data_IF_095155706487
#
_entry.id   IF_095155706487
#
_cell.length_a   1.000
_cell.length_b   1.000
_cell.length_c   1.000
_cell.angle_alpha   90.00
_cell.angle_beta   90.00
_cell.angle_gamma   90.00
#
_symmetry.space_group_name_H-M   'P 1'
#
loop_
_entity.id
_entity.type
_entity.pdbx_description
1 polymer ?
#
# COMPACT_ATOMS: atom_id res chain seq x y z
N UNK A 1 -13.87 -5.45 -33.23
CA UNK A 1 -13.37 -4.94 -32.09
C UNK A 1 -14.53 -3.40 -32.09
N UNK A 2 -15.37 -3.42 -31.04
CA UNK A 2 -16.38 -2.50 -30.68
C UNK A 2 -15.97 -0.80 -31.42
N UNK A 3 -16.84 -0.17 -32.06
CA UNK A 3 -16.71 1.11 -32.22
C UNK A 3 -16.77 2.19 -31.82
N UNK A 4 -17.32 1.78 -30.02
CA UNK A 4 -17.78 3.31 -29.35
C UNK A 4 -16.48 3.25 -28.90
N UNK A 5 -15.46 2.63 -28.50
CA UNK A 5 -14.35 2.95 -27.43
C UNK A 5 -13.45 4.13 -28.64
N UNK A 6 -12.94 3.81 -29.89
CA UNK A 6 -12.56 4.68 -30.60
C UNK A 6 -13.23 6.12 -31.00
N UNK A 7 -14.31 6.32 -30.24
CA UNK A 7 -14.90 8.03 -30.80
C UNK A 7 -15.03 8.79 -29.57
N UNK A 8 -14.71 8.01 -27.66
CA UNK A 8 -14.16 8.94 -26.69
C UNK A 8 -13.22 9.27 -27.04
N UNK A 9 -13.31 10.19 -26.82
CA UNK A 9 -12.04 11.58 -26.80
C UNK A 9 -11.53 11.71 -25.38
N UNK A 10 -10.60 11.00 -24.95
CA UNK A 10 -9.78 10.67 -23.83
C UNK A 10 -9.14 11.98 -23.21
N UNK A 11 -8.51 12.64 -24.16
CA UNK A 11 -7.90 13.98 -23.69
C UNK A 11 -9.10 15.42 -22.94
N UNK A 12 -10.66 14.80 -23.08
CA UNK A 12 -11.87 15.82 -22.70
C UNK A 12 -12.35 14.54 -21.17
N UNK A 13 -11.55 14.00 -20.40
CA UNK A 13 -11.80 13.15 -19.61
C UNK A 13 -11.23 13.27 -18.34
N UNK A 14 -11.75 13.53 -17.60
CA UNK A 14 -11.47 14.00 -15.82
C UNK A 14 -11.90 12.98 -15.58
N UNK A 15 -11.13 12.47 -14.13
CA UNK A 15 -11.02 11.17 -13.54
C UNK A 15 -12.03 11.86 -12.34
N UNK A 16 -11.74 13.08 -12.20
CA UNK A 16 -12.47 13.54 -10.95
C UNK A 16 -14.07 13.33 -10.64
N UNK A 17 -14.83 14.20 -12.11
CA UNK A 17 -16.42 13.63 -12.04
C UNK A 17 -16.14 14.06 -13.36
N UNK A 18 -17.63 13.62 -13.72
CA UNK A 18 -17.90 13.65 -15.55
C UNK A 18 -18.86 12.10 -15.77
N UNK A 19 -19.66 12.75 -17.29
CA UNK A 19 -20.19 11.69 -17.15
C UNK A 19 -20.18 11.57 -19.10
N UNK A 20 -20.75 9.93 -19.23
CA UNK A 20 -20.52 9.40 -20.76
C UNK A 20 -21.39 8.95 -21.03
N UNK A 21 -21.99 9.69 -22.61
CA UNK A 21 -23.32 9.10 -23.05
C UNK A 21 -23.38 8.99 -24.18
N UNK A 22 -24.06 7.46 -24.68
CA UNK A 22 -23.98 6.93 -26.16
C UNK A 22 -25.40 6.09 -26.52
N UNK A 23 -25.81 5.62 -27.60
CA UNK A 23 -26.37 4.74 -28.00
C UNK A 23 -26.17 3.70 -28.83
N UNK A 24 -26.65 2.43 -28.01
CA UNK A 24 -25.67 1.31 -28.82
C UNK A 24 -27.32 0.75 -29.83
N UNK A 25 -27.20 0.83 -30.69
CA UNK A 25 -27.87 0.41 -32.15
C UNK A 25 -27.35 -1.04 -32.86
N UNK A 26 -28.23 -1.82 -33.13
CA UNK A 26 -28.23 -2.98 -33.80
C UNK A 26 -26.80 -3.99 -32.68
N UNK A 27 -27.29 -4.08 -31.76
CA UNK A 27 -25.94 -5.27 -30.51
C UNK A 27 -26.57 -5.95 -30.46
N UNK A 28 -25.60 -7.21 -29.93
CA UNK A 28 -25.34 -8.55 -29.49
C UNK A 28 -25.67 -8.49 -27.89
N UNK A 29 -25.69 -7.24 -27.48
CA UNK A 29 -26.18 -7.60 -25.74
C UNK A 29 -27.41 -8.51 -25.40
N UNK A 30 -28.41 -8.95 -26.04
CA UNK A 30 -29.58 -9.53 -25.71
C UNK A 30 -29.50 -11.19 -25.87
N UNK A 31 -28.08 -11.04 -27.09
CA UNK A 31 -28.22 -12.43 -27.66
C UNK A 31 -27.46 -13.66 -26.10
N UNK A 32 -27.90 -14.59 -25.89
CA UNK A 32 -27.86 -15.55 -25.07
C UNK A 32 -26.16 -16.29 -25.69
N UNK A 33 -26.18 -16.44 -26.51
CA UNK A 33 -24.53 -17.06 -26.98
C UNK A 33 -23.24 -16.46 -26.75
N UNK A 34 -23.56 -15.26 -26.46
CA UNK A 34 -21.99 -14.54 -25.94
C UNK A 34 -22.35 -14.30 -24.34
N UNK A 35 -21.64 -14.86 -24.07
CA UNK A 35 -21.76 -14.70 -22.37
C UNK A 35 -20.57 -13.16 -21.89
N UNK A 36 -20.10 -13.00 -22.78
CA UNK A 36 -19.25 -11.14 -22.27
C UNK A 36 -18.85 -10.48 -23.35
N UNK A 37 -19.57 -9.13 -22.97
CA UNK A 37 -19.20 -8.50 -24.00
C UNK A 37 -18.68 -7.21 -22.97
N UNK A 38 -17.33 -6.59 -24.29
CA UNK A 38 -16.78 -5.36 -23.35
C UNK A 38 -17.43 -4.22 -24.39
N UNK A 39 -18.67 -2.99 -23.81
CA UNK A 39 -18.76 -2.59 -24.57
C UNK A 39 -17.92 -1.26 -24.88
N UNK A 40 -16.56 -1.05 -24.03
CA UNK A 40 -16.20 -0.02 -24.02
C UNK A 40 -14.81 -0.64 -22.61
N UNK A 41 -13.31 0.08 -22.96
CA UNK A 41 -12.54 -0.25 -21.56
C UNK A 41 -11.47 0.55 -22.03
N UNK A 42 -11.42 1.77 -21.27
CA UNK A 42 -10.13 2.31 -20.95
C UNK A 42 -9.40 3.13 -19.74
N UNK A 43 -7.91 3.16 -20.35
CA UNK A 43 -7.80 3.83 -19.07
C UNK A 43 -7.38 5.54 -19.48
N UNK A 44 -7.66 6.53 -18.07
CA UNK A 44 -7.25 7.47 -17.96
C UNK A 44 -6.65 7.90 -16.88
N UNK A 45 -5.33 8.17 -16.86
CA UNK A 45 -4.40 8.07 -16.08
C UNK A 45 -4.15 7.08 -14.91
N UNK A 46 -4.83 7.18 -13.45
CA UNK A 46 -5.28 6.15 -12.86
C UNK A 46 -6.09 5.92 -12.60
N UNK A 47 -7.31 5.52 -13.69
CA UNK A 47 -8.56 5.16 -13.65
C UNK A 47 -8.33 4.39 -14.97
N UNK A 48 -9.68 3.32 -14.60
CA UNK A 48 -9.82 2.37 -15.58
C UNK A 48 -11.40 2.35 -15.27
N UNK A 49 -11.97 2.62 -16.64
CA UNK A 49 -13.92 2.24 -16.72
C UNK A 49 -13.69 1.81 -17.49
N UNK A 50 -14.72 0.12 -17.49
CA UNK A 50 -15.01 -0.84 -17.96
C UNK A 50 -16.70 -0.69 -18.10
N UNK A 51 -17.35 -0.77 -19.17
CA UNK A 51 -18.62 -1.20 -19.80
C UNK A 51 -18.87 -2.70 -20.37
N UNK A 52 -19.42 -3.29 -19.66
CA UNK A 52 -19.44 -5.10 -20.09
C UNK A 52 -20.91 -5.39 -20.06
N UNK A 53 -21.10 -6.45 -20.84
CA UNK A 53 -22.07 -7.37 -20.51
C UNK A 53 -21.48 -8.47 -19.64
N UNK A 54 -22.09 -8.87 -18.67
CA UNK A 54 -21.92 -9.97 -18.04
C UNK A 54 -22.45 -11.30 -18.23
N UNK A 55 -21.90 -12.25 -17.75
CA UNK A 55 -22.18 -14.33 -18.13
C UNK A 55 -23.89 -13.91 -17.32
N UNK A 56 -24.26 -13.25 -16.54
CA UNK A 56 -25.77 -12.99 -15.94
C UNK A 56 -26.73 -12.41 -16.63
N UNK A 57 -26.24 -11.80 -17.72
CA UNK A 57 -26.63 -10.61 -18.39
C UNK A 57 -27.27 -9.23 -17.68
N UNK A 58 -26.24 -9.16 -17.29
CA UNK A 58 -26.02 -7.06 -16.50
C UNK A 58 -24.92 -6.58 -17.15
N UNK A 59 -25.39 -5.61 -17.54
CA UNK A 59 -24.72 -4.15 -17.72
C UNK A 59 -24.06 -4.00 -16.33
N UNK A 60 -22.87 -4.07 -16.45
CA UNK A 60 -22.02 -3.88 -15.13
C UNK A 60 -20.92 -2.53 -16.25
N UNK A 61 -20.93 -1.80 -14.82
CA UNK A 61 -19.98 -0.65 -15.41
C UNK A 61 -19.44 -0.83 -13.60
N UNK A 62 -17.87 -0.60 -14.20
CA UNK A 62 -16.50 -1.01 -13.62
C UNK A 62 -15.77 0.72 -13.28
N UNK A 63 -15.87 1.28 -11.90
CA UNK A 63 -14.43 2.54 -11.76
C UNK A 63 -13.73 1.87 -11.44
N UNK A 64 -12.41 1.79 -11.68
CA UNK A 64 -11.02 1.47 -11.06
C UNK A 64 -10.17 2.40 -10.79
N UNK A 65 -10.02 3.20 -9.60
CA UNK A 65 -9.12 3.77 -9.05
C UNK A 65 -8.33 3.46 -7.50
N UNK A 66 -6.77 3.86 -7.59
CA UNK A 66 -6.42 3.56 -6.29
C UNK A 66 -6.33 4.30 -5.40
N UNK A 67 -6.69 5.55 -5.52
CA UNK A 67 -7.64 6.82 -3.95
C UNK A 67 -8.81 6.46 -4.12
N UNK A 68 -9.89 5.67 -4.83
CA UNK A 68 -11.44 5.62 -4.30
C UNK A 68 -11.63 4.23 -4.68
N UNK A 69 -10.55 3.28 -5.04
CA UNK A 69 -10.58 2.00 -4.97
C UNK A 69 -12.23 1.32 -5.97
N UNK A 70 -12.35 0.15 -5.96
CA UNK A 70 -13.65 -0.82 -7.43
C UNK A 70 -15.26 0.20 -6.66
N UNK A 71 -16.04 0.53 -7.72
CA UNK A 71 -17.55 0.84 -7.63
C UNK A 71 -17.47 -0.09 -8.64
N UNK A 72 -18.95 -0.70 -8.35
CA UNK A 72 -19.42 -1.21 -9.58
C UNK A 72 -20.85 -1.11 -9.52
N UNK A 73 -21.29 -0.98 -10.48
CA UNK A 73 -23.05 -1.01 -10.73
C UNK A 73 -23.69 -1.75 -12.08
N UNK A 74 -24.27 -2.47 -11.54
CA UNK A 74 -25.05 -3.61 -12.57
C UNK A 74 -26.63 -3.41 -12.71
N UNK A 75 -26.99 -3.19 -13.90
CA UNK A 75 -28.55 -3.37 -14.47
C UNK A 75 -28.80 -4.47 -15.13
N UNK A 76 -29.76 -5.30 -14.89
CA UNK A 76 -30.17 -6.64 -15.34
C UNK A 76 -30.99 -6.62 -17.01
N UNK A 77 -30.39 -6.57 -18.04
CA UNK A 77 -31.31 -6.67 -19.32
C UNK A 77 -32.10 -7.37 -19.47
N UNK A 78 -32.83 -8.34 -19.07
CA UNK A 78 -34.01 -9.19 -18.60
C UNK A 78 -35.16 -8.24 -18.34
N UNK A 79 -34.99 -6.59 -18.22
CA UNK A 79 -35.80 -6.40 -18.06
C UNK A 79 -36.10 -4.89 -18.91
N UNK A 80 -35.56 -5.17 -20.27
CA UNK A 80 -35.74 -4.92 -21.10
C UNK A 80 -36.18 -5.42 -22.38
N UNK A 81 -36.70 -4.97 -23.39
CA UNK A 81 -37.40 -5.34 -24.48
C UNK A 81 -36.29 -6.31 -25.93
N UNK A 82 -36.28 -7.08 -25.77
CA UNK A 82 -35.43 -7.66 -26.70
C UNK A 82 -35.43 -7.15 -28.20
N UNK A 83 -33.73 -6.96 -28.81
CA UNK A 83 -33.60 -6.21 -29.73
C UNK A 83 -33.80 -4.92 -29.72
N UNK A 84 -34.57 -4.08 -28.60
CA UNK A 84 -34.63 -2.47 -28.69
C UNK A 84 -33.12 -2.03 -28.29
N UNK A 85 -32.91 -1.02 -29.66
CA UNK A 85 -31.92 -0.04 -29.15
C UNK A 85 -31.52 1.01 -27.74
N UNK A 86 -30.11 0.62 -27.26
CA UNK A 86 -30.41 1.17 -26.05
C UNK A 86 -29.61 2.21 -25.89
N UNK A 87 -30.37 3.47 -24.96
CA UNK A 87 -29.74 4.60 -24.34
C UNK A 87 -28.62 4.14 -23.35
N UNK A 88 -27.29 4.25 -22.86
CA UNK A 88 -26.61 4.53 -21.99
C UNK A 88 -25.79 5.85 -21.44
N UNK A 89 -26.07 6.42 -19.92
CA UNK A 89 -25.84 7.08 -19.12
C UNK A 89 -24.83 6.76 -18.49
N UNK A 90 -23.54 6.93 -18.46
CA UNK A 90 -22.71 7.05 -17.10
C UNK A 90 -22.37 8.37 -16.03
N UNK A 91 -22.35 8.17 -15.04
CA UNK A 91 -21.28 9.11 -14.56
C UNK A 91 -20.48 8.70 -13.29
N UNK A 92 -19.48 9.57 -13.35
CA UNK A 92 -18.81 9.59 -11.97
C UNK A 92 -18.32 10.77 -11.07
N UNK A 93 -18.11 10.59 -9.67
CA UNK A 93 -18.21 11.53 -8.60
C UNK A 93 -17.19 10.88 -7.64
N UNK A 94 -16.15 11.83 -6.83
CA UNK A 94 -15.79 11.44 -5.84
C UNK A 94 -16.91 10.96 -4.79
N UNK A 95 -18.48 11.48 -5.07
CA UNK A 95 -19.16 10.97 -4.33
C UNK A 95 -20.26 9.31 -4.70
N UNK A 96 -20.45 9.28 -5.85
CA UNK A 96 -21.08 8.53 -6.65
C UNK A 96 -20.67 7.96 -7.99
N UNK A 97 -20.81 6.89 -8.28
CA UNK A 97 -20.96 6.33 -9.79
C UNK A 97 -22.03 6.16 -9.84
N UNK A 98 -23.13 5.87 -10.82
CA UNK A 98 -23.84 5.62 -11.55
C UNK A 98 -24.35 5.26 -13.10
N UNK A 99 -25.11 4.02 -12.96
CA UNK A 99 -25.41 4.06 -14.71
C UNK A 99 -26.68 3.84 -15.10
N UNK A 100 -27.29 3.80 -16.41
CA UNK A 100 -28.49 4.29 -16.35
C UNK A 100 -28.56 3.76 -17.76
N UNK A 101 -29.85 3.06 -18.19
CA UNK A 101 -30.23 2.58 -19.44
C UNK A 101 -31.78 2.32 -19.34
N UNK A 102 -31.97 3.50 -21.03
CA UNK A 102 -33.72 3.19 -21.08
C UNK A 102 -34.00 2.81 -22.67
N UNK A 103 -34.39 2.64 -23.21
CA UNK A 103 -35.04 2.07 -24.40
C UNK A 103 -35.40 2.57 -25.39
N UNK A 104 -34.50 3.34 -26.40
CA UNK A 104 -34.82 3.92 -27.88
C UNK A 104 -36.33 3.59 -28.56
N UNK A 105 -37.24 4.53 -28.77
CA UNK A 105 -36.91 5.95 -28.58
C UNK A 105 -37.70 6.49 -27.69
N UNK A 106 -38.08 5.55 -26.68
CA UNK A 106 -38.96 5.74 -24.99
C UNK A 106 -37.98 6.21 -24.23
N UNK A 107 -37.28 7.16 -25.01
CA UNK A 107 -36.10 8.34 -23.52
C UNK A 107 -36.54 8.37 -22.24
N UNK A 108 -37.99 8.50 -22.23
CA UNK A 108 -38.78 9.23 -21.15
C UNK A 108 -38.83 8.84 -19.19
N UNK A 109 -39.46 7.67 -20.14
CA UNK A 109 -40.17 7.00 -18.32
C UNK A 109 -39.96 5.51 -18.45
N UNK A 110 -38.82 5.13 -18.85
CA UNK A 110 -38.55 4.09 -18.61
C UNK A 110 -36.71 3.65 -18.47
N UNK A 111 -36.07 5.39 -17.83
CA UNK A 111 -34.93 4.69 -17.58
C UNK A 111 -34.83 4.13 -16.67
N UNK A 112 -34.17 3.01 -16.43
CA UNK A 112 -33.36 1.78 -15.05
C UNK A 112 -32.07 3.03 -14.65
N UNK A 113 -31.65 3.29 -13.38
CA UNK A 113 -30.50 3.48 -12.64
C UNK A 113 -30.22 3.01 -11.92
N UNK A 114 -28.65 2.11 -11.36
CA UNK A 114 -28.59 2.26 -10.60
C UNK A 114 -27.32 3.06 -9.79
N UNK A 115 -27.11 2.77 -8.89
CA UNK A 115 -25.73 3.65 -8.28
C UNK A 115 -24.76 2.64 -7.94
N UNK A 116 -23.49 2.49 -8.20
CA UNK A 116 -22.53 1.63 -7.83
C UNK A 116 -22.06 1.61 -6.31
N UNK A 117 -21.80 0.35 -5.88
CA UNK A 117 -21.21 -0.05 -5.12
C UNK A 117 -19.64 0.20 -4.62
N UNK A 118 -19.48 0.70 -3.53
CA UNK A 118 -18.51 0.28 -3.33
C UNK A 118 -18.01 -0.96 -2.94
N UNK A 119 -16.74 -1.67 -3.33
CA UNK A 119 -16.39 -2.91 -2.97
C UNK A 119 -15.21 -2.96 -1.96
N UNK A 120 -15.25 -4.06 -1.43
CA UNK A 120 -14.34 -4.00 0.02
C UNK A 120 -13.01 -4.60 -0.94
N UNK A 121 -12.40 -3.99 -1.58
CA UNK A 121 -10.93 -4.46 -1.95
C UNK A 121 -9.95 -3.04 -2.29
N UNK A 122 -8.99 -3.74 -2.26
CA UNK A 122 -7.63 -2.42 -2.81
C UNK A 122 -7.16 -2.77 -3.67
N UNK A 123 -7.29 -1.34 -4.42
CA UNK A 123 -6.93 -0.93 -5.61
C UNK A 123 -5.50 -0.30 -5.71
N UNK A 124 -4.42 -0.91 -6.41
CA UNK A 124 -2.78 -0.76 -6.25
C UNK A 124 -2.75 -0.51 -7.96
N UNK A 125 -1.44 0.62 -7.84
CA UNK A 125 -1.06 0.58 -9.60
C UNK A 125 0.31 -0.04 -9.30
N UNK A 126 0.67 -0.36 -10.66
CA UNK A 126 1.78 -1.29 -10.49
C UNK A 126 2.96 -0.79 -11.16
N UNK A 127 4.61 -0.94 -11.17
CA UNK A 127 5.09 -0.39 -11.92
C UNK A 127 5.22 -0.28 -13.27
N UNK A 128 4.41 -0.94 -13.66
CA UNK A 128 4.19 -1.04 -15.53
C UNK A 128 2.91 -0.30 -15.47
N UNK A 129 2.28 0.48 -14.76
CA UNK A 129 0.86 1.41 -15.15
C UNK A 129 -0.49 0.52 -14.90
N UNK A 130 -0.18 -0.95 -14.65
CA UNK A 130 -1.39 -1.56 -14.33
C UNK A 130 -2.06 -1.65 -13.07
N UNK A 131 -3.48 -1.52 -13.37
CA UNK A 131 -4.14 -1.50 -11.82
C UNK A 131 -4.27 -2.80 -11.34
N UNK A 132 -4.22 -3.52 -10.53
CA UNK A 132 -4.31 -4.81 -9.79
C UNK A 132 -5.38 -4.55 -8.23
N UNK A 133 -6.78 -5.50 -8.55
CA UNK A 133 -7.10 -5.70 -7.32
C UNK A 133 -6.74 -6.54 -6.76
N UNK A 134 -6.88 -6.55 -5.16
CA UNK A 134 -6.28 -7.23 -4.00
C UNK A 134 -7.85 -7.48 -2.86
N UNK A 135 -8.00 -8.41 -2.57
CA UNK A 135 -9.05 -9.09 -1.54
C UNK A 135 -10.30 -9.71 -2.66
N UNK A 136 -11.45 -9.75 -1.53
CA UNK A 136 -12.54 -10.12 -1.84
C UNK A 136 -13.45 -9.81 -0.60
N UNK A 137 -14.71 -9.63 -0.70
CA UNK A 137 -15.56 -9.71 0.55
C UNK A 137 -15.28 -10.83 1.71
N UNK A 138 -14.72 -11.91 1.74
CA UNK A 138 -14.22 -12.30 2.72
C UNK A 138 -12.23 -13.22 2.48
N UNK A 139 -11.85 -12.37 2.04
CA UNK A 139 -10.23 -12.60 2.20
C UNK A 139 -9.66 -11.04 2.29
N UNK A 140 -8.83 -11.30 3.28
CA UNK A 140 -8.38 -9.74 4.03
C UNK A 140 -6.80 -10.42 3.30
N UNK A 141 -6.05 -9.55 2.83
CA UNK A 141 -4.80 -9.90 2.03
C UNK A 141 -3.78 -8.80 2.59
N UNK A 142 -2.34 -9.46 3.23
CA UNK A 142 -1.57 -7.85 3.47
C UNK A 142 -0.26 -8.51 2.56
N UNK A 143 0.34 -7.51 2.55
CA UNK A 143 1.92 -7.29 2.23
C UNK A 143 2.28 -8.03 0.96
N UNK A 144 1.36 -7.88 -0.37
CA UNK A 144 1.03 -7.95 -1.53
C UNK A 144 2.40 -8.36 -2.45
N UNK A 145 3.31 -9.15 -3.05
CA UNK A 145 4.10 -8.77 -3.84
C UNK A 145 3.68 -9.62 -5.24
N UNK A 146 4.04 -9.04 -6.03
CA UNK A 146 3.42 -9.61 -7.83
C UNK A 146 4.75 -9.21 -8.78
N UNK A 147 4.84 -10.19 -9.34
CA UNK A 147 5.79 -11.00 -10.25
C UNK A 147 5.32 -10.66 -11.60
N UNK A 148 5.72 -9.60 -12.41
CA UNK A 148 5.27 -10.65 -13.90
C UNK A 148 6.69 -10.54 -14.70
N UNK A 149 7.18 -11.57 -15.10
CA UNK A 149 8.06 -11.92 -16.59
C UNK A 149 9.02 -11.79 -15.27
N UNK A 150 9.26 -12.08 -14.07
CA UNK A 150 10.98 -12.69 -13.20
C UNK A 150 10.90 -10.99 -12.31
N UNK A 151 10.22 -9.91 -13.18
CA UNK A 151 9.96 -8.44 -12.53
C UNK A 151 8.93 -8.30 -11.43
N UNK A 152 9.53 -7.65 -10.55
CA UNK A 152 8.95 -7.58 -9.59
C UNK A 152 7.63 -5.84 -9.62
N UNK A 153 6.78 -5.93 -10.03
CA UNK A 153 5.50 -5.31 -10.49
C UNK A 153 4.68 -4.50 -9.65
N UNK A 154 5.07 -5.56 -8.66
CA UNK A 154 3.88 -4.83 -7.00
C UNK A 154 4.80 -4.95 -5.91
N UNK A 155 5.03 -4.07 -4.97
CA UNK A 155 5.68 -4.05 -4.13
C UNK A 155 5.14 -3.53 -2.71
N UNK A 156 4.91 -4.19 -1.72
CA UNK A 156 4.21 -3.57 -0.63
C UNK A 156 5.12 -2.28 0.15
N UNK A 157 4.65 -1.30 0.41
CA UNK A 157 4.39 0.30 0.91
C UNK A 157 5.21 0.22 2.50
N UNK A 158 6.14 1.09 2.41
CA UNK A 158 6.47 1.13 3.90
C UNK A 158 5.82 0.65 5.38
N UNK A 159 4.20 1.34 4.71
CA UNK A 159 3.51 1.24 6.31
C UNK A 159 2.96 0.04 6.17
N UNK A 160 2.26 -0.70 5.38
CA UNK A 160 2.23 -2.14 4.96
C UNK A 160 2.87 -3.09 5.73
N UNK A 161 3.98 -3.22 5.34
CA UNK A 161 4.94 -3.48 5.87
C UNK A 161 4.99 -4.02 7.17
N UNK A 162 5.22 -2.58 7.80
CA UNK A 162 5.05 -2.55 8.97
C UNK A 162 3.99 -2.53 9.88
N UNK A 163 2.71 -2.59 8.91
CA UNK A 163 1.26 -2.74 10.17
C UNK A 163 1.34 -4.24 10.14
N UNK A 164 1.73 -5.14 9.08
CA UNK A 164 1.53 -6.97 9.12
C UNK A 164 2.40 -7.27 10.04
N UNK A 165 3.90 -6.73 10.58
CA UNK A 165 4.70 -6.78 11.24
C UNK A 165 4.02 -6.61 12.86
N UNK A 166 3.36 -5.90 12.96
CA UNK A 166 2.49 -5.24 13.89
C UNK A 166 1.59 -6.40 14.28
N UNK A 167 1.01 -6.82 13.18
CA UNK A 167 -0.12 -7.71 13.31
C UNK A 167 0.34 -8.91 13.58
N UNK A 168 1.51 -9.48 13.09
CA UNK A 168 2.37 -10.48 13.54
C UNK A 168 2.50 -10.64 14.80
N UNK A 169 3.38 -9.56 15.82
CA UNK A 169 3.24 -9.55 17.43
C UNK A 169 2.49 -9.75 17.47
N UNK A 170 0.74 -9.19 17.57
CA UNK A 170 0.13 -9.34 17.89
C UNK A 170 -0.67 -10.68 18.48
N UNK A 171 -0.55 -11.59 17.07
CA UNK A 171 -0.60 -13.09 17.12
C UNK A 171 0.51 -13.87 18.38
N UNK A 172 1.74 -13.11 18.25
CA UNK A 172 2.99 -13.85 19.31
C UNK A 172 2.46 -13.64 20.57
N UNK A 173 1.71 -11.82 21.13
CA UNK A 173 1.20 -11.82 22.27
C UNK A 173 0.79 -12.49 22.92
N UNK A 174 -0.64 -12.94 21.69
CA UNK A 174 -2.23 -13.74 22.21
C UNK A 174 -0.96 -14.77 22.77
N UNK A 175 -0.30 -15.40 22.41
CA UNK A 175 0.03 -16.86 21.96
C UNK A 175 0.62 -16.86 23.81
N UNK A 176 1.71 -16.04 23.41
CA UNK A 176 1.83 -15.38 25.29
C UNK A 176 1.51 -14.97 26.25
N UNK A 177 -0.19 -14.86 26.14
CA UNK A 177 -1.07 -14.91 27.26
C UNK A 177 -1.39 -16.28 27.67
N UNK A 178 -1.31 -16.79 26.55
CA UNK A 178 -2.22 -18.30 26.92
C UNK A 178 -1.26 -19.47 27.33
N UNK A 179 0.11 -19.56 27.29
CA UNK A 179 0.95 -20.48 28.06
C UNK A 179 1.65 -20.12 28.92
N UNK A 180 1.58 -20.28 30.26
CA UNK A 180 2.57 -20.33 31.67
C UNK A 180 4.08 -21.05 31.33
N UNK A 181 5.07 -20.38 30.35
CA UNK A 181 6.30 -20.86 30.46
C UNK A 181 7.29 -19.72 30.24
N UNK A 182 7.77 -19.53 31.36
CA UNK A 182 8.84 -17.98 31.18
C UNK A 182 9.56 -18.52 30.71
N UNK A 183 10.90 -19.65 30.45
CA UNK A 183 11.96 -19.92 29.49
C UNK A 183 11.73 -19.62 27.55
N UNK A 184 10.16 -20.25 27.71
CA UNK A 184 9.73 -20.00 26.22
C UNK A 184 9.39 -18.35 25.85
N UNK A 185 9.04 -17.68 27.07
CA UNK A 185 8.77 -16.33 26.70
C UNK A 185 10.00 -15.60 27.19
N UNK A 186 10.99 -15.62 27.21
CA UNK A 186 12.57 -14.87 27.50
C UNK A 186 12.65 -14.69 25.81
N UNK A 187 12.92 -15.91 25.17
CA UNK A 187 13.17 -16.05 24.12
C UNK A 187 12.61 -16.05 23.00
N UNK A 188 11.26 -15.65 23.25
CA UNK A 188 10.48 -15.25 22.15
C UNK A 188 10.55 -13.62 21.94
N UNK A 189 10.26 -13.01 23.64
CA UNK A 189 10.20 -11.67 23.55
C UNK A 189 11.52 -11.07 22.94
N UNK A 190 12.83 -11.74 23.53
CA UNK A 190 14.11 -11.03 23.03
C UNK A 190 14.08 -11.34 21.28
N UNK A 191 13.70 -12.14 20.72
CA UNK A 191 13.41 -12.34 18.79
C UNK A 191 12.22 -11.28 18.35
N UNK A 192 11.55 -11.02 19.25
CA UNK A 192 10.26 -10.31 19.25
C UNK A 192 11.19 -8.60 19.05
N UNK A 193 11.81 -8.38 20.13
CA UNK A 193 12.46 -7.09 20.40
C UNK A 193 13.03 -7.05 18.85
N UNK A 194 14.08 -7.66 18.51
CA UNK A 194 14.97 -7.62 17.47
C UNK A 194 13.96 -7.40 16.13
N UNK A 195 13.05 -8.07 15.94
CA UNK A 195 12.19 -8.17 14.72
C UNK A 195 11.49 -6.59 14.70
N UNK A 196 11.50 -5.85 16.10
CA UNK A 196 10.29 -4.82 15.78
C UNK A 196 11.38 -3.69 15.48
N UNK A 197 12.71 -3.89 15.68
CA UNK A 197 13.88 -3.09 15.33
C UNK A 197 14.22 -3.23 13.95
N UNK A 198 14.24 -4.52 13.43
CA UNK A 198 14.20 -4.57 12.26
C UNK A 198 12.91 -4.32 11.34
N UNK A 199 12.28 -4.21 11.77
CA UNK A 199 11.13 -3.43 11.28
C UNK A 199 11.08 -1.57 11.21
N UNK A 200 11.65 -1.27 12.13
CA UNK A 200 11.75 -0.17 11.85
C UNK A 200 12.90 0.33 11.00
N UNK A 201 13.46 -0.02 10.95
CA UNK A 201 14.62 -0.21 9.73
C UNK A 201 14.24 0.09 8.53
N UNK A 202 13.56 -1.19 8.33
CA UNK A 202 12.70 -1.51 6.97
C UNK A 202 11.74 -0.55 6.52
N UNK A 203 11.01 0.02 7.63
CA UNK A 203 10.08 1.48 7.23
C UNK A 203 11.21 2.34 6.74
N UNK A 204 11.40 2.88 7.64
CA UNK A 204 12.54 4.09 7.62
C UNK A 204 13.40 3.88 5.83
N UNK A 205 13.94 2.65 5.74
CA UNK A 205 14.51 2.60 4.54
C UNK A 205 13.53 2.56 3.23
N UNK A 206 12.21 1.98 3.35
CA UNK A 206 11.35 2.20 2.22
C UNK A 206 10.64 3.12 2.37
N UNK A 207 10.09 3.87 2.73
CA UNK A 207 9.66 5.31 3.14
C UNK A 207 10.46 6.31 2.21
N UNK A 208 11.79 6.22 2.84
CA UNK A 208 12.88 7.21 1.97
C UNK A 208 12.87 6.95 0.48
N UNK A 209 12.91 5.65 -0.05
CA UNK A 209 12.79 5.08 -1.22
C UNK A 209 11.27 5.45 -1.81
N UNK A 210 10.31 5.25 -1.37
CA UNK A 210 9.43 6.21 -1.68
C UNK A 210 8.83 7.70 -1.87
N UNK A 211 9.57 8.12 -0.97
CA UNK A 211 9.71 9.50 -0.51
C UNK A 211 9.98 10.31 -1.92
N UNK A 212 11.72 9.59 -2.22
CA UNK A 212 12.59 10.23 -2.98
C UNK A 212 11.58 9.79 -4.16
N UNK A 213 10.94 8.90 -4.43
CA UNK A 213 10.34 8.81 -6.18
C UNK A 213 9.42 9.89 -6.32
N UNK A 214 8.39 9.90 -4.70
CA UNK A 214 7.65 11.03 -4.96
C UNK A 214 7.89 12.58 -5.12
N UNK A 215 9.13 13.05 -4.58
CA UNK A 215 9.49 14.11 -4.25
C UNK A 215 10.53 14.68 -5.14
N UNK A 216 11.71 13.62 -5.72
CA UNK A 216 13.04 13.86 -6.28
C UNK A 216 13.44 13.60 -7.37
N UNK A 217 13.94 13.62 -8.54
CA UNK A 217 14.31 13.32 -9.78
C UNK A 217 15.00 12.33 -9.77
N UNK A 218 16.29 12.52 -8.64
CA UNK A 218 17.74 11.32 -8.51
C UNK A 218 17.48 10.98 -6.86
N UNK A 219 18.05 9.88 -6.79
CA UNK A 219 18.52 9.97 -5.17
C UNK A 219 19.92 10.11 -4.84
N UNK A 220 20.71 11.14 -5.36
CA UNK A 220 22.16 11.95 -5.30
C UNK A 220 22.07 12.67 -3.81
N UNK A 221 21.21 13.16 -3.71
CA UNK A 221 20.33 14.25 -2.67
C UNK A 221 20.35 13.18 -1.42
N UNK A 222 19.63 11.86 -1.74
CA UNK A 222 20.19 11.63 -0.14
C UNK A 222 21.28 10.37 0.07
N UNK A 223 22.12 10.13 -0.98
CA UNK A 223 23.58 10.02 -1.04
C UNK A 223 24.33 11.07 -0.17
N UNK A 224 24.54 11.80 -0.20
CA UNK A 224 24.83 13.29 0.27
C UNK A 224 24.31 13.31 1.96
N UNK A 225 23.30 13.00 2.36
CA UNK A 225 22.91 13.07 3.42
C UNK A 225 23.06 11.91 4.56
N UNK A 226 23.57 11.00 3.48
CA UNK A 226 24.28 9.75 4.31
C UNK A 226 26.00 9.46 4.07
N UNK A 227 26.35 10.73 3.66
CA UNK A 227 27.82 10.95 3.54
C UNK A 227 28.47 9.80 2.84
N UNK A 228 27.39 9.17 1.91
CA UNK A 228 28.16 8.08 1.03
C UNK A 228 29.57 8.14 0.31
N UNK A 229 30.63 7.14 0.82
CA UNK A 229 31.85 7.85 0.16
C UNK A 229 31.42 7.15 -1.92
N UNK A 230 32.11 7.95 -2.46
CA UNK A 230 31.78 8.00 -4.18
C UNK A 230 32.17 5.78 -4.56
N UNK A 231 32.90 5.36 -3.76
CA UNK A 231 33.03 4.21 -4.33
C UNK A 231 31.85 3.59 -3.93
N UNK A 232 31.56 3.91 -2.83
CA UNK A 232 30.04 2.85 -2.57
C UNK A 232 29.11 3.55 -3.29
N UNK A 233 28.83 4.79 -3.78
CA UNK A 233 28.03 5.63 -4.83
C UNK A 233 27.99 4.77 -6.04
N UNK A 234 29.22 4.62 -6.58
CA UNK A 234 29.66 3.38 -7.80
C UNK A 234 29.32 1.81 -7.47
N UNK A 235 29.19 1.34 -6.52
CA UNK A 235 28.94 0.03 -5.74
C UNK A 235 27.44 -0.02 -6.10
N UNK A 236 26.73 0.74 -5.71
CA UNK A 236 25.34 1.17 -5.72
C UNK A 236 24.92 1.14 -7.12
N UNK A 237 24.94 2.18 -7.68
CA UNK A 237 24.46 2.07 -9.08
C UNK A 237 25.31 0.77 -9.74
N UNK A 238 25.86 0.36 -9.82
CA UNK A 238 26.51 -0.85 -10.70
C UNK A 238 25.72 -1.81 -10.27
N UNK A 239 25.26 -1.98 -9.02
CA UNK A 239 24.69 -3.52 -8.62
C UNK A 239 23.36 -2.80 -9.20
N UNK A 240 22.51 -1.84 -8.96
CA UNK A 240 21.23 -1.15 -9.25
C UNK A 240 20.95 -1.76 -10.93
N UNK A 241 22.03 -1.08 -11.68
CA UNK A 241 22.47 -1.80 -12.95
C UNK A 241 22.05 -3.20 -13.42
N UNK A 242 23.26 -4.30 -12.42
CA UNK A 242 23.70 -5.44 -12.95
C UNK A 242 22.01 -6.46 -12.69
N UNK A 243 21.46 -5.59 -11.79
CA UNK A 243 19.83 -6.20 -11.22
C UNK A 243 18.64 -5.78 -11.55
N UNK A 244 18.86 -5.36 -12.91
CA UNK A 244 17.55 -4.58 -13.08
C UNK A 244 16.55 -3.66 -11.84
N UNK A 245 17.29 -3.00 -11.04
CA UNK A 245 16.93 -2.43 -9.58
C UNK A 245 16.93 -1.38 -9.62
N UNK A 246 15.71 -0.41 -8.90
CA UNK A 246 16.49 0.82 -8.49
C UNK A 246 17.36 0.90 -7.59
N UNK A 247 18.06 2.41 -7.71
CA UNK A 247 18.87 2.82 -7.06
C UNK A 247 18.60 2.73 -5.22
N UNK A 248 17.74 2.93 -4.88
CA UNK A 248 17.79 2.89 -3.48
C UNK A 248 17.39 0.97 -2.94
N UNK A 249 16.74 0.79 -4.04
CA UNK A 249 16.84 -0.85 -3.90
C UNK A 249 18.18 -1.18 -3.71
N UNK A 250 19.07 -1.10 -4.40
CA UNK A 250 20.59 -1.35 -4.23
C UNK A 250 21.25 -0.59 -3.02
N UNK A 251 20.65 0.27 -2.49
CA UNK A 251 21.40 1.28 -1.58
C UNK A 251 21.19 0.23 -0.42
N UNK A 252 19.91 0.33 -0.10
CA UNK A 252 18.98 -0.59 1.16
C UNK A 252 20.20 -2.21 1.24
N UNK A 253 20.88 -2.40 -0.06
CA UNK A 253 21.39 -4.11 -0.20
C UNK A 253 22.77 -3.85 -0.08
N UNK A 254 23.50 -2.50 -0.57
CA UNK A 254 24.34 -2.34 0.01
C UNK A 254 25.40 -1.46 0.89
N UNK A 255 24.97 -1.02 1.74
CA UNK A 255 24.89 0.10 2.75
C UNK A 255 24.09 -0.11 3.92
N UNK A 256 24.78 -0.12 5.39
CA UNK A 256 24.62 -0.16 6.60
C UNK A 256 23.77 1.35 6.91
N UNK A 257 22.93 1.73 5.77
CA UNK A 257 21.87 2.91 6.34
C UNK A 257 21.66 2.26 7.60
N UNK A 258 22.06 2.17 8.41
CA UNK A 258 21.66 2.07 10.27
C UNK A 258 20.80 3.06 10.72
N UNK A 259 19.46 2.92 10.27
CA UNK A 259 18.14 3.91 10.24
C UNK A 259 17.59 4.60 11.94
N UNK A 260 18.36 3.47 12.47
CA UNK A 260 18.55 3.56 14.05
C UNK A 260 19.86 4.85 14.52
N UNK A 261 20.52 5.43 13.58
CA UNK A 261 20.81 6.71 13.69
C UNK A 261 19.93 7.53 13.55
N UNK A 262 18.94 7.90 14.28
CA UNK A 262 17.94 9.63 14.54
C UNK A 262 18.49 10.52 13.65
N UNK A 263 19.86 11.09 13.89
CA UNK A 263 19.86 12.20 13.71
C UNK A 263 20.82 12.23 12.24
N UNK A 264 20.61 11.19 11.38
CA UNK A 264 21.18 10.80 10.04
C UNK A 264 19.70 10.98 9.44
N UNK A 265 18.66 9.84 9.91
CA UNK A 265 17.78 9.95 9.11
C UNK A 265 16.38 11.47 9.46
N UNK A 266 16.64 12.16 10.87
CA UNK A 266 16.23 13.45 10.66
C UNK A 266 16.28 14.03 9.59
N UNK A 267 18.03 14.51 9.30
CA UNK A 267 18.48 15.05 8.44
C UNK A 267 17.93 14.33 6.82
N UNK A 268 17.52 13.27 6.86
CA UNK A 268 17.03 12.99 5.49
C UNK A 268 15.64 13.51 5.25
N UNK A 269 14.76 13.01 6.43
CA UNK A 269 13.69 13.39 6.33
C UNK A 269 13.17 15.29 6.67
N UNK A 270 13.98 15.61 7.18
CA UNK A 270 14.05 17.47 7.26
C UNK A 270 14.35 17.94 5.67
N UNK A 271 15.78 17.91 5.27
CA UNK A 271 16.37 18.55 4.49
C UNK A 271 15.32 17.94 3.08
N UNK A 272 15.21 16.89 2.80
CA UNK A 272 14.94 16.84 1.89
C UNK A 272 13.59 16.72 0.97
N UNK A 273 12.40 16.33 2.41
CA UNK A 273 11.08 15.61 2.50
C UNK A 273 10.49 17.02 3.37
N UNK A 274 10.81 18.15 3.82
CA UNK A 274 10.54 19.30 4.48
C UNK A 274 9.85 18.60 5.67
N UNK A 275 9.84 17.03 6.37
CA UNK A 275 8.79 16.24 7.80
C UNK A 275 9.72 16.95 8.10
N UNK A 276 8.79 17.86 9.85
CA UNK A 276 9.60 17.84 10.88
C UNK A 276 10.22 16.50 12.06
N UNK A 277 10.88 15.53 11.47
CA UNK A 277 11.48 14.40 12.15
C UNK A 277 11.71 14.72 13.86
N UNK A 278 12.59 15.23 13.84
CA UNK A 278 12.64 16.17 15.17
C UNK A 278 11.99 16.46 15.80
N UNK A 279 11.11 17.22 15.60
CA UNK A 279 9.51 17.19 16.58
C UNK A 279 8.62 16.36 16.73
N UNK A 280 8.76 15.15 15.83
CA UNK A 280 7.84 13.93 16.04
C UNK A 280 8.44 13.92 17.09
N UNK A 281 9.54 13.06 17.32
CA UNK A 281 10.82 12.23 18.11
C UNK A 281 10.81 13.21 19.72
N UNK A 282 10.86 14.40 19.43
CA UNK A 282 10.88 15.13 20.83
C UNK A 282 9.41 15.62 21.47
N UNK A 283 8.07 15.50 20.53
CA UNK A 283 7.02 16.01 21.39
C UNK A 283 6.33 14.63 21.76
N UNK A 284 7.03 13.25 21.46
CA UNK A 284 6.52 11.74 21.79
C UNK A 284 7.27 11.58 22.85
N UNK A 285 8.42 12.29 23.06
CA UNK A 285 9.52 11.68 23.97
C UNK A 285 9.94 10.35 23.63
N UNK A 286 9.82 10.21 21.97
CA UNK A 286 10.67 8.98 21.29
C UNK A 286 12.05 8.16 21.27
N UNK A 287 12.42 9.66 21.51
CA UNK A 287 14.23 9.32 20.87
C UNK A 287 14.79 8.76 22.54
N UNK A 288 14.60 9.18 23.97
CA UNK A 288 15.11 8.17 25.09
C UNK A 288 14.91 6.92 24.51
N UNK A 289 13.61 6.52 24.53
CA UNK A 289 12.82 5.00 24.50
C UNK A 289 13.31 4.25 23.30
N UNK A 290 13.35 4.64 22.40
CA UNK A 290 13.61 4.07 21.05
C UNK A 290 15.38 4.12 21.42
N UNK A 291 16.20 4.69 21.42
CA UNK A 291 17.66 4.56 21.95
C UNK A 291 17.98 3.57 23.05
N UNK A 292 17.11 3.73 24.27
CA UNK A 292 16.96 2.68 25.04
C UNK A 292 16.96 1.44 24.76
N UNK A 293 15.58 1.10 23.91
CA UNK A 293 15.58 -0.16 23.60
C UNK A 293 15.95 -0.72 22.54
N UNK A 294 16.77 0.15 21.74
CA UNK A 294 18.09 -0.24 20.95
C UNK A 294 18.97 -0.76 21.13
N UNK A 295 18.82 -0.22 22.16
CA UNK A 295 20.36 -0.77 23.31
C UNK A 295 20.21 -2.34 23.96
N UNK A 296 18.70 -2.39 24.23
CA UNK A 296 18.25 -4.09 24.33
C UNK A 296 18.84 -4.59 23.05
N UNK A 297 18.36 -4.30 22.43
CA UNK A 297 18.70 -5.23 20.93
C UNK A 297 19.66 -5.43 20.50
N UNK A 298 20.88 -4.18 20.83
CA UNK A 298 22.24 -4.76 20.68
C UNK A 298 22.79 -5.59 21.52
N UNK A 299 22.01 -5.67 22.82
CA UNK A 299 22.70 -6.83 24.13
C UNK A 299 22.29 -8.15 23.45
N UNK A 300 21.33 -8.58 22.73
CA UNK A 300 20.76 -9.83 22.40
C UNK A 300 20.92 -9.75 21.32
N UNK A 301 21.65 -9.06 20.13
CA UNK A 301 22.53 -9.72 18.92
C UNK A 301 24.05 -9.72 19.22
N UNK A 302 24.18 -9.18 20.04
CA UNK A 302 25.95 -9.04 20.27
C UNK A 302 26.76 -9.81 21.26
N UNK A 303 25.89 -9.84 22.17
CA UNK A 303 26.14 -11.02 23.41
C UNK A 303 26.30 -12.26 23.44
N UNK A 304 27.27 -12.93 23.96
CA UNK A 304 27.17 -14.61 23.51
C UNK A 304 26.46 -15.32 24.69
N UNK A 305 26.38 -14.47 25.74
CA UNK A 305 25.61 -14.90 26.92
C UNK A 305 23.80 -15.06 26.55
N UNK A 306 22.93 -15.76 26.78
CA UNK A 306 21.77 -15.67 26.85
C UNK A 306 21.08 -15.33 28.28
N UNK A 307 21.08 -13.99 28.03
CA UNK A 307 20.65 -13.19 29.82
C UNK A 307 18.92 -12.97 29.41
N UNK A 308 18.37 -13.39 30.47
CA UNK A 308 17.02 -12.78 30.42
C UNK A 308 16.82 -11.32 31.30
N UNK A 309 17.75 -10.94 31.24
CA UNK A 309 17.80 -9.16 31.30
C UNK A 309 18.55 -8.03 30.47
N UNK A 310 17.73 -8.18 29.88
CA UNK A 310 18.42 -6.71 29.01
C UNK A 310 18.94 -5.48 29.11
N UNK A 311 19.65 -5.26 30.19
CA UNK A 311 20.70 -4.15 30.38
C UNK A 311 20.73 -4.86 31.88
N UNK A 312 21.50 -6.07 31.26
CA UNK A 312 22.44 -6.51 32.40
C UNK A 312 24.11 -5.82 32.22
N UNK A 313 24.22 -5.20 31.23
CA UNK A 313 25.26 -4.26 31.11
C UNK A 313 25.61 -3.01 32.34
N UNK A 314 24.18 -2.64 32.47
CA UNK A 314 23.44 -1.71 33.46
C UNK A 314 23.71 -2.26 34.72
N UNK A 315 23.20 -3.53 35.29
CA UNK A 315 23.30 -4.35 36.45
C UNK A 315 24.52 -4.37 37.22
N UNK A 316 24.81 -4.20 38.41
CA UNK A 316 23.26 -3.59 39.23
C UNK A 316 23.20 -2.29 39.42
N UNK A 317 24.27 -1.18 38.90
CA UNK A 317 23.72 0.25 39.25
C UNK A 317 21.86 0.41 38.52
N UNK A 318 21.34 -0.23 37.76
CA UNK A 318 20.16 -0.18 37.48
C UNK A 318 19.13 -1.49 37.62
N UNK A 319 18.08 -1.40 37.84
CA UNK A 319 17.10 -2.08 38.21
C UNK A 319 17.00 -2.76 37.06
N UNK A 320 16.73 -4.71 37.20
CA UNK A 320 16.93 -5.15 36.19
C UNK A 320 15.91 -5.94 35.37
N UNK A 321 16.09 -4.97 33.73
CA UNK A 321 14.41 -5.48 32.73
C UNK A 321 14.57 -6.83 32.24
N UNK A 322 13.59 -7.35 32.84
CA UNK A 322 13.55 -8.50 32.00
C UNK A 322 12.66 -8.77 30.65
N UNK A 323 13.29 -9.50 30.03
CA UNK A 323 12.60 -10.05 28.78
C UNK A 323 11.16 -10.52 28.63
N UNK A 324 10.51 -9.69 29.17
CA UNK A 324 8.97 -10.54 29.40
C UNK A 324 7.58 -10.10 28.51
N UNK A 325 6.84 -10.78 28.74
CA UNK A 325 5.39 -10.04 27.88
C UNK A 325 5.43 -8.28 27.57
N UNK A 326 5.01 -7.91 29.52
CA UNK A 326 4.81 -6.17 29.52
C UNK A 326 6.05 -5.48 28.66
N UNK A 327 7.49 -6.06 29.00
CA UNK A 327 8.27 -5.40 27.96
C UNK A 327 8.30 -5.47 26.45
N UNK A 328 7.42 -6.66 26.05
CA UNK A 328 7.38 -6.47 24.41
C UNK A 328 6.34 -5.70 23.99
N UNK A 329 5.12 -5.73 24.91
CA UNK A 329 3.69 -4.77 24.86
C UNK A 329 4.10 -3.62 24.85
N UNK A 330 5.16 -3.14 25.79
CA UNK A 330 5.17 -1.72 25.81
C UNK A 330 6.29 -1.14 24.43
N UNK A 331 7.13 -1.81 23.72
CA UNK A 331 7.87 -1.49 22.80
C UNK A 331 7.29 -1.77 21.73
N UNK A 332 6.25 -2.48 21.27
CA UNK A 332 5.41 -2.37 20.34
C UNK A 332 4.36 -1.58 20.38
N UNK A 333 3.83 -0.86 21.37
CA UNK A 333 2.76 -0.18 21.47
C UNK A 333 4.11 1.47 21.22
N UNK A 334 5.10 1.89 21.74
CA UNK A 334 5.55 2.93 21.58
C UNK A 334 6.05 2.80 20.23
N UNK A 335 6.75 1.99 19.31
CA UNK A 335 6.80 1.94 17.88
C UNK A 335 6.09 2.43 17.10
N UNK A 336 4.72 1.62 17.07
CA UNK A 336 3.89 1.60 16.46
C UNK A 336 3.34 3.17 16.16
N UNK A 337 2.93 3.38 18.09
CA UNK A 337 2.43 4.84 17.72
C UNK A 337 3.58 5.92 16.99
N UNK A 338 4.74 5.89 17.43
CA UNK A 338 6.20 6.55 16.80
C UNK A 338 6.12 6.60 15.29
N UNK A 339 5.67 5.20 14.19
CA UNK A 339 5.65 5.28 13.25
C UNK A 339 4.36 5.63 12.60
N UNK A 340 3.16 5.23 13.25
CA UNK A 340 1.45 5.91 12.62
C UNK A 340 2.25 7.28 12.83
N UNK A 341 2.61 8.18 14.25
CA UNK A 341 3.15 9.47 13.91
C UNK A 341 3.63 10.68 12.80
N UNK A 342 4.97 9.35 12.62
CA UNK A 342 5.70 9.80 11.22
C UNK A 342 5.05 9.37 9.68
N UNK A 343 4.39 8.64 10.30
CA UNK A 343 3.39 8.19 8.63
C UNK A 343 2.86 8.83 8.30
N UNK A 344 1.74 9.91 9.09
CA UNK A 344 1.09 10.79 8.90
C UNK A 344 1.48 12.00 8.11
N UNK A 345 2.69 12.57 8.93
CA UNK A 345 3.63 13.15 8.53
C UNK A 345 4.10 13.54 7.06
N UNK A 346 4.26 12.18 6.83
CA UNK A 346 4.82 11.72 5.48
C UNK A 346 3.93 11.48 4.20
N UNK A 347 2.67 11.75 5.03
CA UNK A 347 1.65 11.83 3.58
C UNK A 347 0.67 12.88 3.19
N UNK A 348 1.13 13.72 4.65
CA UNK A 348 0.60 15.02 4.37
C UNK A 348 1.67 16.41 3.50
#
# INVERSE_FOLDING_TARGET
MNKIASQIDLEKINEDEGSLVFNLKDHNLFSSKNKRIIIFNFKKDNTRFLLEKDKDSNIKYTYLNPKRGLREAKINLKNFQRNSDLFIALTWSKQKNSVSIGELPKRKNNLVQEEAEQKDVKVKKTKDGSLVVLGDEDTEVANVMIKKDSKKILLPEAKEKFDFLIERLEKIIDLLKEEDKFIVESTIVQQSIVSVFAGIESYHKKRIEELTKENLDSFEPVFDKIELRESKRKEVRQKAKNEDKDTMEALSQCTNLNPLNIDTIAKIFEDLFNVNYREIINNGNYRPKIERFNHYRNNIVHKPEDTTILNFDKTPQQDPIHAKLETLIKIKELVEEFINELHKKTID
#
